data_IF_618732797351
#
_entry.id   IF_618732797351
#
_cell.length_a   1.000
_cell.length_b   1.000
_cell.length_c   1.000
_cell.angle_alpha   90.00
_cell.angle_beta   90.00
_cell.angle_gamma   90.00
#
_symmetry.space_group_name_H-M   'P 1'
#
loop_
_entity.id
_entity.type
_entity.pdbx_description
1 polymer ?
#
# COMPACT_ATOMS: atom_id res chain seq x y z
N UNK A 1 -46.76 40.16 -73.91
CA UNK A 1 -46.89 39.11 -72.27
C UNK A 1 -46.22 38.11 -71.79
N UNK A 2 -44.86 38.63 -71.77
CA UNK A 2 -44.73 37.23 -70.89
C UNK A 2 -44.07 37.28 -69.32
N UNK A 3 -44.54 36.51 -68.27
CA UNK A 3 -44.74 36.41 -67.11
C UNK A 3 -43.19 36.00 -66.72
N UNK A 4 -42.09 36.41 -66.32
CA UNK A 4 -41.07 35.74 -65.71
C UNK A 4 -41.49 34.80 -64.35
N UNK A 5 -41.89 34.33 -63.73
CA UNK A 5 -41.52 33.56 -62.65
C UNK A 5 -40.30 33.21 -61.66
N UNK A 6 -40.22 34.71 -61.28
CA UNK A 6 -38.87 34.35 -60.50
C UNK A 6 -38.90 33.31 -58.57
N UNK A 7 -38.52 32.21 -59.10
CA UNK A 7 -38.14 30.60 -58.14
C UNK A 7 -36.99 31.41 -56.93
N UNK A 8 -37.59 31.53 -55.91
CA UNK A 8 -37.08 31.74 -54.79
C UNK A 8 -36.81 30.45 -54.09
N UNK A 9 -35.12 30.26 -54.17
CA UNK A 9 -34.84 28.98 -53.67
C UNK A 9 -34.11 29.07 -52.43
N UNK A 10 -34.65 28.84 -51.29
CA UNK A 10 -34.09 28.91 -50.20
C UNK A 10 -32.97 28.21 -49.31
N UNK A 11 -31.95 27.97 -49.46
CA UNK A 11 -30.97 27.69 -48.78
C UNK A 11 -30.96 27.15 -47.40
N UNK A 12 -31.30 25.91 -47.21
CA UNK A 12 -31.13 25.41 -45.98
C UNK A 12 -29.97 25.44 -45.46
N UNK A 13 -29.16 26.43 -44.47
CA UNK A 13 -27.70 26.08 -43.77
C UNK A 13 -28.26 25.18 -43.10
N UNK A 14 -27.75 23.76 -43.18
CA UNK A 14 -27.67 23.10 -42.43
C UNK A 14 -26.42 23.11 -41.14
N UNK A 15 -26.96 23.84 -39.95
CA UNK A 15 -25.42 23.25 -39.37
C UNK A 15 -25.33 22.55 -38.44
N UNK A 16 -24.69 21.60 -39.16
CA UNK A 16 -23.87 20.52 -38.58
C UNK A 16 -23.02 20.73 -37.10
N UNK A 17 -23.32 20.68 -36.29
CA UNK A 17 -23.57 21.01 -34.62
C UNK A 17 -21.83 19.94 -34.54
N UNK A 18 -21.15 19.88 -34.48
CA UNK A 18 -19.88 19.00 -34.31
C UNK A 18 -19.83 19.40 -33.30
N UNK A 19 -20.39 18.19 -32.22
CA UNK A 19 -20.45 17.91 -31.00
C UNK A 19 -19.11 17.38 -30.79
N UNK A 20 -17.98 18.35 -30.60
CA UNK A 20 -16.44 17.51 -30.37
C UNK A 20 -16.70 16.99 -28.63
N UNK A 21 -16.97 15.66 -28.77
CA UNK A 21 -16.17 14.54 -27.91
C UNK A 21 -14.62 15.19 -27.31
N UNK A 22 -14.86 15.54 -26.58
CA UNK A 22 -13.28 16.19 -25.88
C UNK A 22 -13.16 14.97 -25.57
N UNK A 23 -11.87 14.20 -26.65
CA UNK A 23 -10.62 13.84 -26.01
C UNK A 23 -10.48 14.55 -24.99
N UNK A 24 -10.42 13.92 -23.31
CA UNK A 24 -9.20 14.28 -22.54
C UNK A 24 -8.05 14.28 -23.12
N UNK A 25 -7.67 14.86 -23.94
CA UNK A 25 -5.96 14.94 -23.89
C UNK A 25 -5.61 14.60 -22.43
N UNK A 26 -5.03 13.73 -21.68
CA UNK A 26 -4.71 13.59 -20.33
C UNK A 26 -3.22 14.54 -20.68
N UNK A 27 -3.24 15.69 -19.94
CA UNK A 27 -2.28 16.88 -20.06
C UNK A 27 -1.23 16.18 -18.81
N UNK A 28 -1.22 15.05 -18.57
CA UNK A 28 -0.59 14.36 -17.24
C UNK A 28 0.91 14.76 -17.29
N UNK A 29 1.89 15.38 -17.09
CA UNK A 29 3.25 15.48 -17.26
C UNK A 29 4.11 14.36 -16.59
N UNK A 30 5.66 14.06 -17.14
CA UNK A 30 6.14 12.88 -16.24
C UNK A 30 7.04 14.00 -15.50
N UNK A 31 7.83 13.43 -14.28
CA UNK A 31 8.58 14.21 -13.34
C UNK A 31 10.19 14.48 -14.13
N UNK A 32 10.11 13.92 -15.54
CA UNK A 32 11.62 14.66 -15.92
C UNK A 32 11.14 15.62 -16.64
N UNK A 33 10.16 15.89 -17.36
CA UNK A 33 9.99 17.24 -17.73
C UNK A 33 9.20 18.11 -17.05
N UNK A 34 9.05 17.82 -15.88
CA UNK A 34 8.39 18.44 -14.73
C UNK A 34 10.47 19.45 -14.59
N UNK A 35 10.79 18.45 -14.04
CA UNK A 35 11.89 18.89 -13.26
C UNK A 35 13.13 19.71 -14.24
N UNK A 36 12.94 19.38 -15.64
CA UNK A 36 13.59 20.07 -17.12
C UNK A 36 13.24 21.54 -17.27
N UNK A 37 12.01 21.84 -17.25
CA UNK A 37 11.40 22.48 -16.93
C UNK A 37 10.64 23.60 -15.77
N UNK A 38 11.14 23.27 -15.06
CA UNK A 38 10.53 23.60 -13.47
C UNK A 38 10.25 25.28 -13.19
N UNK A 39 10.86 25.96 -13.98
CA UNK A 39 10.73 27.68 -13.91
C UNK A 39 8.70 27.39 -14.98
N UNK A 40 8.81 27.17 -16.00
CA UNK A 40 7.73 26.97 -16.52
C UNK A 40 6.25 26.44 -15.53
N UNK A 41 6.52 25.86 -14.50
CA UNK A 41 5.41 25.07 -13.88
C UNK A 41 5.28 25.61 -12.43
N UNK A 42 6.49 26.37 -11.65
CA UNK A 42 6.19 26.60 -10.35
C UNK A 42 5.26 27.64 -10.34
N UNK A 43 4.38 27.51 -9.21
CA UNK A 43 2.88 27.93 -9.05
C UNK A 43 1.92 27.87 -9.81
N UNK A 44 2.09 26.75 -10.77
CA UNK A 44 1.03 26.63 -11.27
C UNK A 44 0.54 25.07 -10.89
N UNK A 45 -1.19 24.90 -10.88
CA UNK A 45 -1.59 23.62 -10.78
C UNK A 45 -1.15 22.52 -11.79
N UNK A 46 -0.65 21.21 -11.95
CA UNK A 46 -0.11 20.37 -12.61
C UNK A 46 -1.00 19.34 -12.79
N UNK A 47 -0.75 18.22 -13.68
CA UNK A 47 -0.72 16.76 -12.60
C UNK A 47 0.42 15.97 -13.16
N UNK A 48 0.92 15.50 -12.35
CA UNK A 48 2.35 15.15 -12.86
C UNK A 48 2.13 12.89 -12.59
N UNK A 49 2.56 12.50 -13.04
CA UNK A 49 3.22 10.95 -13.25
C UNK A 49 4.47 10.63 -12.78
N UNK A 50 4.63 9.76 -11.53
CA UNK A 50 5.74 9.20 -11.02
C UNK A 50 5.78 7.82 -10.57
N UNK A 51 6.63 7.46 -10.23
CA UNK A 51 6.49 6.22 -8.54
C UNK A 51 7.07 7.51 -7.30
N UNK A 52 5.61 7.28 -6.61
CA UNK A 52 5.67 7.86 -5.23
C UNK A 52 6.71 7.04 -4.38
N UNK A 53 7.39 7.26 -3.45
CA UNK A 53 8.51 6.91 -2.26
C UNK A 53 8.33 7.49 -1.14
N UNK A 54 7.31 6.66 -0.07
CA UNK A 54 7.56 6.95 1.44
C UNK A 54 8.49 6.22 2.06
N UNK A 55 9.66 6.87 2.76
CA UNK A 55 10.18 5.84 3.68
C UNK A 55 10.48 5.97 5.18
N UNK A 56 9.88 5.59 6.04
CA UNK A 56 9.51 6.18 7.25
C UNK A 56 11.09 5.84 8.43
N UNK A 57 11.38 6.31 8.60
CA UNK A 57 12.77 5.58 10.09
C UNK A 57 13.19 7.15 10.19
N UNK A 58 14.70 7.08 10.55
CA UNK A 58 15.96 7.92 11.10
C UNK A 58 16.08 9.18 10.25
N UNK A 59 15.93 9.50 8.46
CA UNK A 59 15.64 9.66 7.58
C UNK A 59 14.68 9.78 6.70
N UNK A 60 13.55 10.25 6.89
CA UNK A 60 12.27 10.13 6.81
C UNK A 60 12.23 10.96 5.36
N UNK A 61 11.87 10.29 4.07
CA UNK A 61 11.67 10.64 2.63
C UNK A 61 9.96 10.36 2.31
N UNK A 62 9.60 11.24 1.58
CA UNK A 62 8.67 11.18 0.34
C UNK A 62 8.57 12.26 -0.43
N UNK A 63 8.84 11.47 -1.58
CA UNK A 63 9.08 11.80 -2.47
C UNK A 63 8.32 11.47 -3.77
N UNK A 64 8.15 12.14 -5.18
CA UNK A 64 7.78 11.77 -6.76
C UNK A 64 8.77 11.44 -7.36
N UNK A 65 9.27 10.96 -8.14
CA UNK A 65 10.36 10.23 -8.36
C UNK A 65 10.31 9.46 -9.78
N UNK A 66 11.41 9.42 -10.68
CA UNK A 66 11.47 8.77 -12.17
C UNK A 66 10.87 7.16 -12.03
N UNK A 67 11.44 6.54 -11.13
CA UNK A 67 11.33 5.46 -10.73
C UNK A 67 11.83 5.12 -9.38
N UNK A 68 11.43 3.56 -8.85
CA UNK A 68 12.16 3.10 -7.36
C UNK A 68 12.86 1.99 -7.90
N UNK A 69 13.63 1.88 -7.20
CA UNK A 69 14.67 0.69 -7.45
C UNK A 69 13.99 -0.34 -6.34
N UNK A 70 14.43 -1.47 -6.17
CA UNK A 70 14.28 -2.17 -4.93
C UNK A 70 15.11 -3.49 -4.71
N UNK A 71 15.42 -4.14 -4.10
CA UNK A 71 16.20 -5.78 -4.15
C UNK A 71 14.66 -6.98 -4.50
N UNK A 72 14.87 -7.96 -4.70
CA UNK A 72 14.32 -8.88 -5.89
C UNK A 72 13.16 -8.91 -4.55
N UNK A 73 12.98 -8.80 -3.10
CA UNK A 73 11.58 -9.47 -2.27
C UNK A 73 10.87 -7.58 -2.24
N UNK A 74 11.17 -6.83 -2.71
CA UNK A 74 10.75 -5.22 -3.00
C UNK A 74 11.35 -4.48 -1.59
N UNK A 75 12.31 -5.09 -0.67
CA UNK A 75 12.73 -4.17 0.34
C UNK A 75 13.60 -3.30 -0.41
N UNK A 76 14.12 -2.67 0.87
CA UNK A 76 15.76 -1.19 0.58
C UNK A 76 15.04 -0.64 -0.93
N UNK A 77 13.68 -0.32 -0.96
CA UNK A 77 13.39 0.86 -1.58
C UNK A 77 14.41 1.76 -1.85
N UNK A 78 14.61 2.23 -3.27
CA UNK A 78 15.37 3.01 -3.49
C UNK A 78 14.91 4.51 -4.38
N UNK A 79 14.98 5.60 -4.48
CA UNK A 79 14.32 6.63 -5.28
C UNK A 79 15.71 6.63 -6.30
N UNK A 80 15.02 6.65 -8.03
CA UNK A 80 15.69 6.81 -9.17
C UNK A 80 15.00 7.80 -9.89
N UNK A 81 16.29 8.44 -10.29
CA UNK A 81 16.24 9.40 -11.12
C UNK A 81 15.47 11.06 -10.11
N UNK A 82 15.20 12.03 -11.14
CA UNK A 82 14.80 13.47 -10.53
C UNK A 82 13.44 13.11 -9.54
N UNK A 83 13.89 14.37 -8.12
CA UNK A 83 12.60 13.89 -7.25
C UNK A 83 11.98 15.35 -6.60
N UNK A 84 10.99 15.31 -6.91
CA UNK A 84 9.84 16.35 -6.05
C UNK A 84 9.50 15.89 -5.19
N UNK A 85 9.63 16.81 -3.90
CA UNK A 85 9.23 16.62 -2.26
C UNK A 85 7.63 16.57 -2.65
N UNK A 86 7.02 15.44 -1.87
CA UNK A 86 5.64 15.24 -1.79
C UNK A 86 5.31 15.25 -0.02
N UNK A 87 4.05 16.14 0.29
CA UNK A 87 3.48 15.82 2.16
C UNK A 87 2.95 14.69 1.83
N UNK A 88 3.32 13.32 2.84
CA UNK A 88 2.42 12.35 2.82
C UNK A 88 1.19 12.30 2.32
N UNK A 89 0.31 11.41 1.53
CA UNK A 89 -0.37 11.34 0.99
C UNK A 89 -1.28 10.53 1.70
N UNK A 90 -2.81 10.68 1.43
CA UNK A 90 -3.69 10.40 2.25
C UNK A 90 -3.49 8.61 2.62
N UNK A 91 -4.09 8.15 3.90
CA UNK A 91 -3.70 6.76 3.89
C UNK A 91 -4.51 5.83 3.09
N UNK A 92 -5.55 5.65 2.77
CA UNK A 92 -6.28 5.40 1.91
C UNK A 92 -5.65 5.36 0.27
N UNK A 93 -5.18 5.95 -0.37
CA UNK A 93 -4.19 6.20 -1.16
C UNK A 93 -2.43 5.05 -0.81
N UNK A 94 -2.23 5.38 0.11
CA UNK A 94 -0.96 4.84 0.55
C UNK A 94 -1.49 2.81 0.72
N UNK A 95 -2.72 2.58 0.91
CA UNK A 95 -3.01 1.22 1.18
C UNK A 95 -3.58 0.74 -0.16
N UNK A 96 -2.64 1.48 -1.19
CA UNK A 96 -3.41 0.89 -2.47
C UNK A 96 -1.73 0.61 -3.18
N UNK A 97 -1.01 0.87 -2.13
CA UNK A 97 0.66 0.45 -3.07
C UNK A 97 1.40 -0.33 -2.11
N UNK A 98 2.46 -0.34 -2.53
CA UNK A 98 3.19 -1.34 -2.12
C UNK A 98 3.93 -1.20 -0.82
N UNK A 99 4.25 -1.59 0.26
CA UNK A 99 4.53 -1.28 1.72
C UNK A 99 5.23 -2.44 2.28
N UNK A 100 6.60 -3.10 1.70
CA UNK A 100 7.66 -3.76 2.12
C UNK A 100 8.07 -3.12 3.03
N UNK A 101 8.38 -3.45 4.52
CA UNK A 101 9.06 -2.68 5.25
C UNK A 101 8.81 -1.61 5.85
N UNK A 102 10.17 -0.85 5.79
CA UNK A 102 9.71 0.80 6.34
C UNK A 102 9.20 1.60 4.70
N UNK A 103 9.00 0.90 4.14
CA UNK A 103 8.85 1.93 2.71
C UNK A 103 7.64 1.67 2.04
N UNK A 104 6.90 2.53 1.66
CA UNK A 104 5.68 2.62 1.03
C UNK A 104 6.29 3.48 -0.80
N UNK A 105 5.66 2.45 -1.66
CA UNK A 105 5.66 2.79 -2.94
C UNK A 105 4.75 2.50 -3.57
N UNK A 106 4.86 2.96 -5.13
CA UNK A 106 4.22 2.48 -6.10
C UNK A 106 3.91 3.58 -7.43
N UNK A 107 2.96 2.94 -8.45
CA UNK A 107 2.77 4.43 -9.51
C UNK A 107 1.53 5.30 -9.63
N UNK A 108 1.80 6.82 -9.07
CA UNK A 108 0.70 7.36 -9.29
C UNK A 108 1.03 8.42 -10.30
N UNK A 109 -0.44 9.44 -10.41
CA UNK A 109 -0.83 10.28 -10.59
C UNK A 109 -1.23 11.61 -9.97
N UNK A 110 -0.23 12.61 -9.60
CA UNK A 110 -0.46 13.25 -8.61
C UNK A 110 -0.83 14.80 -9.05
N UNK A 111 -2.12 15.52 -8.66
CA UNK A 111 -2.24 16.84 -8.97
C UNK A 111 -1.92 18.03 -8.30
N UNK A 112 -1.98 18.73 -8.47
CA UNK A 112 -1.15 19.93 -7.22
C UNK A 112 -0.65 20.83 -7.98
N UNK A 113 -0.28 22.14 -7.12
CA UNK A 113 0.88 22.95 -7.38
C UNK A 113 1.89 22.91 -7.07
N UNK A 114 2.90 23.21 -8.14
CA UNK A 114 4.47 23.11 -7.90
C UNK A 114 4.73 23.95 -7.14
N UNK A 115 5.71 24.00 -6.08
CA UNK A 115 6.53 25.23 -5.22
C UNK A 115 7.98 25.16 -5.47
N UNK A 116 8.52 26.39 -6.04
CA UNK A 116 9.96 26.33 -5.27
C UNK A 116 10.25 26.74 -4.14
N UNK A 117 11.39 26.27 -3.56
CA UNK A 117 11.91 26.53 -1.81
C UNK A 117 12.96 25.58 -1.47
N UNK A 118 13.07 25.53 -0.25
CA UNK A 118 13.88 24.50 0.26
C UNK A 118 12.65 23.30 1.45
N UNK A 119 12.50 21.93 0.37
CA UNK A 119 11.51 20.94 1.30
C UNK A 119 12.34 19.91 1.50
N UNK A 120 11.54 19.23 2.98
CA UNK A 120 11.89 17.60 2.98
C UNK A 120 13.14 18.08 4.44
N UNK A 121 13.82 16.91 4.62
CA UNK A 121 15.00 16.63 5.87
C UNK A 121 15.78 17.56 4.99
N UNK A 122 16.61 18.36 5.87
CA UNK A 122 17.70 19.61 5.57
C UNK A 122 17.58 20.28 3.85
N UNK A 123 16.19 20.30 3.39
CA UNK A 123 15.76 21.28 2.62
C UNK A 123 16.60 20.68 1.25
N UNK A 124 16.68 19.61 1.31
CA UNK A 124 17.81 18.70 -0.05
C UNK A 124 16.41 19.04 -1.31
N UNK A 125 15.20 19.06 -1.47
CA UNK A 125 14.64 19.08 -2.35
C UNK A 125 14.22 20.55 -2.95
N UNK A 126 14.28 21.02 -4.11
CA UNK A 126 14.29 22.41 -4.37
C UNK A 126 12.59 22.46 -5.05
N UNK A 127 11.90 21.74 -4.91
CA UNK A 127 10.75 21.42 -5.73
C UNK A 127 9.96 20.21 -4.50
N UNK A 128 8.54 21.67 -4.29
CA UNK A 128 7.73 20.31 -3.84
C UNK A 128 6.56 20.41 -4.52
N UNK A 129 6.03 19.37 -4.59
CA UNK A 129 3.83 19.26 -5.42
C UNK A 129 3.40 19.82 -3.69
N UNK A 130 2.32 20.51 -3.98
CA UNK A 130 1.16 20.30 -3.00
C UNK A 130 -0.09 20.14 -3.59
N UNK A 131 0.10 18.58 -2.85
CA UNK A 131 -1.28 17.80 -3.55
C UNK A 131 -2.26 18.06 -3.50
N UNK A 132 -3.38 18.35 -3.96
CA UNK A 132 -4.42 17.77 -3.71
C UNK A 132 -5.43 17.18 -4.41
N UNK A 133 -5.27 16.10 -5.30
CA UNK A 133 -5.45 14.77 -5.42
C UNK A 133 -4.65 13.98 -6.08
N UNK A 134 -4.95 12.45 -5.70
CA UNK A 134 -3.79 11.43 -5.98
C UNK A 134 -4.96 10.41 -6.43
N UNK A 135 -4.29 9.48 -7.35
CA UNK A 135 -4.77 8.41 -8.54
C UNK A 135 -3.44 7.51 -8.75
N UNK A 136 -3.74 6.22 -8.11
CA UNK A 136 -2.82 4.96 -8.53
C UNK A 136 -3.22 4.41 -9.69
N UNK A 137 -1.95 4.80 -10.60
CA UNK A 137 -1.85 4.41 -11.99
C UNK A 137 -1.94 2.81 -12.26
N UNK A 138 -0.85 2.56 -10.99
CA UNK A 138 -0.92 0.71 -11.18
C UNK A 138 -1.43 0.47 -9.93
N UNK A 139 -2.36 -0.60 -9.91
CA UNK A 139 -3.00 -1.00 -8.83
C UNK A 139 -2.83 -2.15 -8.50
N UNK A 140 -2.19 -2.18 -7.29
CA UNK A 140 -1.46 -3.10 -7.07
C UNK A 140 -2.61 -4.48 -6.42
N UNK A 141 -2.94 -5.57 -7.17
CA UNK A 141 -3.98 -6.42 -7.35
C UNK A 141 -3.97 -7.61 -6.02
N UNK A 142 -4.59 -6.91 -5.01
CA UNK A 142 -4.15 -7.77 -3.50
C UNK A 142 -4.82 -8.97 -3.06
N UNK A 143 -4.23 -9.65 -3.01
CA UNK A 143 -5.13 -11.00 -2.76
C UNK A 143 -5.32 -11.21 -1.19
N UNK A 144 -6.66 -10.92 -0.40
CA UNK A 144 -6.74 -11.38 0.86
C UNK A 144 -7.37 -12.55 1.52
N UNK A 145 -6.43 -13.38 2.39
CA UNK A 145 -6.85 -14.72 3.22
C UNK A 145 -7.18 -14.59 4.43
N UNK A 146 -8.39 -14.73 5.13
CA UNK A 146 -8.79 -14.72 6.57
C UNK A 146 -9.13 -15.76 7.04
N UNK A 147 -8.83 -15.59 7.90
CA UNK A 147 -9.39 -16.72 8.92
C UNK A 147 -11.02 -16.42 9.22
N UNK A 148 -11.67 -17.20 9.31
CA UNK A 148 -13.53 -16.93 9.71
C UNK A 148 -13.85 -16.46 11.17
N UNK A 149 -14.79 -15.22 11.07
CA UNK A 149 -14.76 -15.51 12.93
C UNK A 149 -16.07 -16.00 12.71
N UNK A 150 -15.87 -17.52 13.39
CA UNK A 150 -16.26 -18.42 13.46
C UNK A 150 -16.22 -19.20 14.68
N UNK A 151 -16.83 -19.70 15.63
CA UNK A 151 -16.76 -20.45 16.98
C UNK A 151 -15.58 -21.78 16.42
N UNK A 152 -14.07 -21.62 16.66
CA UNK A 152 -13.24 -23.36 16.40
C UNK A 152 -13.65 -24.41 16.97
N UNK A 153 -15.20 -24.37 17.86
CA UNK A 153 -15.25 -25.38 18.42
C UNK A 153 -14.27 -25.68 19.46
N UNK A 154 -14.72 -27.25 20.03
CA UNK A 154 -13.92 -27.94 21.25
C UNK A 154 -12.40 -27.60 22.21
N UNK A 155 -12.60 -26.39 22.72
CA UNK A 155 -12.09 -25.50 23.55
C UNK A 155 -11.10 -24.40 22.95
N UNK A 156 -11.27 -24.48 22.00
CA UNK A 156 -9.99 -23.46 20.91
C UNK A 156 -10.80 -21.85 20.76
N UNK A 157 -10.19 -20.79 20.78
CA UNK A 157 -10.07 -19.61 20.60
C UNK A 157 -9.89 -18.91 19.53
N UNK A 158 -10.76 -17.93 18.99
CA UNK A 158 -11.04 -17.51 17.89
C UNK A 158 -9.68 -16.32 18.23
N UNK A 159 -8.68 -15.88 17.24
CA UNK A 159 -8.16 -14.71 16.73
C UNK A 159 -8.96 -13.43 17.47
N UNK A 160 -10.19 -12.91 17.28
CA UNK A 160 -11.11 -12.39 17.04
C UNK A 160 -11.47 -11.97 18.97
N UNK A 161 -11.60 -13.39 19.33
CA UNK A 161 -12.04 -13.10 21.00
C UNK A 161 -10.78 -12.94 21.95
N UNK A 162 -9.82 -13.10 21.32
CA UNK A 162 -8.17 -13.23 22.01
C UNK A 162 -7.80 -11.71 21.18
N UNK A 163 -7.93 -10.98 20.83
CA UNK A 163 -7.63 -9.68 20.22
C UNK A 163 -8.85 -8.96 21.31
N UNK A 164 -10.23 -8.99 21.06
CA UNK A 164 -11.01 -7.91 21.48
C UNK A 164 -11.64 -8.53 23.27
N UNK A 165 -11.28 -9.08 23.84
CA UNK A 165 -11.38 -9.61 24.93
C UNK A 165 -10.04 -10.53 25.66
N UNK A 166 -9.02 -9.86 25.68
CA UNK A 166 -7.45 -10.08 26.38
C UNK A 166 -7.43 -10.62 27.38
N UNK A 167 -8.08 -9.88 27.91
CA UNK A 167 -7.94 -9.78 29.62
C UNK A 167 -9.01 -11.54 30.40
N UNK A 168 -9.63 -11.96 29.60
CA UNK A 168 -10.27 -13.53 29.65
C UNK A 168 -9.50 -14.54 29.45
N UNK A 169 -8.65 -14.52 28.60
CA UNK A 169 -7.50 -15.51 28.00
C UNK A 169 -5.73 -15.32 29.11
N UNK A 170 -6.04 -13.92 29.35
CA UNK A 170 -4.33 -13.43 29.84
C UNK A 170 -3.72 -14.83 30.95
N UNK A 171 -2.64 -14.87 30.50
CA UNK A 171 -2.08 -16.46 31.24
C UNK A 171 -2.74 -17.79 31.17
N UNK A 172 -3.26 -17.86 30.07
CA UNK A 172 -4.15 -19.09 29.74
C UNK A 172 -3.22 -19.89 28.81
N UNK A 173 -3.07 -21.26 28.44
CA UNK A 173 -2.53 -22.05 27.63
C UNK A 173 -4.16 -22.39 26.80
N UNK A 174 -3.94 -21.50 25.58
CA UNK A 174 -5.25 -21.52 24.32
C UNK A 174 -4.50 -22.22 23.15
N UNK A 175 -5.61 -23.08 22.35
CA UNK A 175 -5.53 -23.09 20.55
C UNK A 175 -6.04 -22.25 20.09
N UNK A 176 -5.18 -21.72 19.26
CA UNK A 176 -6.07 -20.84 18.29
C UNK A 176 -5.39 -20.57 16.28
N UNK A 177 -6.30 -20.45 15.78
CA UNK A 177 -6.22 -20.52 14.10
C UNK A 177 -5.73 -18.55 13.81
N UNK A 178 -4.90 -18.54 12.75
CA UNK A 178 -4.51 -17.35 12.07
C UNK A 178 -3.86 -17.38 10.81
N UNK A 179 -2.81 -16.70 10.36
CA UNK A 179 -1.55 -16.63 9.02
C UNK A 179 -0.38 -16.16 10.30
N UNK A 180 0.25 -17.08 10.44
CA UNK A 180 1.68 -17.21 10.69
C UNK A 180 2.05 -16.36 9.79
N UNK A 181 3.15 -14.81 10.12
CA UNK A 181 4.10 -14.44 9.58
C UNK A 181 4.88 -14.02 10.33
N UNK A 182 6.03 -14.18 9.26
CA UNK A 182 7.49 -13.39 9.95
C UNK A 182 8.27 -13.16 8.36
N UNK A 183 9.14 -11.94 8.71
CA UNK A 183 9.97 -11.63 8.33
C UNK A 183 10.88 -11.05 9.27
N UNK A 184 12.39 -10.22 9.03
CA UNK A 184 13.51 -10.26 9.89
C UNK A 184 12.95 -9.06 11.30
N UNK A 185 11.63 -8.04 11.04
CA UNK A 185 11.25 -7.22 11.96
C UNK A 185 10.11 -7.90 12.93
N UNK A 186 9.60 -8.95 12.24
CA UNK A 186 7.82 -9.13 12.40
C UNK A 186 7.69 -10.30 12.89
N UNK A 187 7.13 -10.53 13.92
CA UNK A 187 7.05 -12.32 14.33
C UNK A 187 5.88 -12.64 15.04
N UNK A 188 4.16 -12.20 13.85
CA UNK A 188 3.43 -12.68 14.67
C UNK A 188 2.18 -13.94 14.27
N UNK A 189 0.88 -13.76 14.45
CA UNK A 189 -0.28 -14.27 14.67
C UNK A 189 -1.48 -13.38 14.07
N UNK A 190 -1.98 -13.34 12.77
CA UNK A 190 -2.60 -12.26 12.38
C UNK A 190 -4.20 -12.96 11.86
N UNK A 191 -4.86 -12.12 11.65
CA UNK A 191 -6.42 -12.64 11.18
C UNK A 191 -6.17 -13.43 9.83
N UNK A 192 -5.31 -12.14 9.19
CA UNK A 192 -5.27 -12.41 7.42
C UNK A 192 -3.79 -12.48 7.36
N UNK A 193 -3.76 -12.84 5.53
CA UNK A 193 -2.46 -12.21 4.85
C UNK A 193 -3.38 -11.25 3.61
N UNK A 194 -2.66 -10.53 3.37
CA UNK A 194 -2.86 -9.95 2.16
C UNK A 194 -1.49 -10.33 0.85
N UNK A 195 -1.56 -10.89 -0.38
CA UNK A 195 -0.39 -10.44 -1.28
C UNK A 195 -0.61 -10.46 -2.53
N UNK A 196 0.01 -10.15 -3.17
CA UNK A 196 0.08 -9.48 -4.50
C UNK A 196 -0.53 -10.70 -5.33
N UNK A 197 -1.12 -10.54 -6.30
CA UNK A 197 -2.01 -11.65 -7.01
C UNK A 197 -1.03 -12.91 -7.32
N UNK A 198 -0.06 -13.14 -7.70
CA UNK A 198 1.50 -14.14 -7.75
C UNK A 198 1.80 -14.72 -6.40
N UNK A 199 1.05 -14.10 -5.44
CA UNK A 199 1.67 -14.83 -3.83
C UNK A 199 2.79 -14.25 -3.24
N UNK A 200 3.44 -12.74 -3.78
CA UNK A 200 4.33 -11.82 -3.53
C UNK A 200 3.73 -11.24 -2.61
N UNK A 201 4.94 -10.36 -1.81
CA UNK A 201 4.68 -9.00 -1.02
C UNK A 201 3.36 -9.44 0.35
N UNK A 202 3.63 -10.96 0.87
CA UNK A 202 2.99 -11.17 1.56
C UNK A 202 2.96 -9.95 3.01
N UNK A 203 2.07 -9.29 3.69
CA UNK A 203 1.61 -8.72 4.57
C UNK A 203 0.21 -8.86 5.71
N UNK A 204 0.73 -9.06 6.87
CA UNK A 204 0.09 -9.80 7.85
C UNK A 204 -1.13 -8.50 7.98
N UNK A 205 -2.42 -8.97 7.59
CA UNK A 205 -3.97 -7.88 7.95
C UNK A 205 -4.75 -8.74 9.44
N UNK A 206 -5.48 -7.44 9.53
CA UNK A 206 -6.68 -7.52 10.59
C UNK A 206 -5.63 -7.19 12.19
N UNK A 207 -6.37 -8.31 12.86
CA UNK A 207 -6.19 -8.55 14.31
C UNK A 207 -4.75 -9.32 13.99
N UNK A 208 -3.90 -8.17 15.45
CA UNK A 208 -2.38 -8.99 15.13
C UNK A 208 -2.10 -9.10 16.41
N UNK A 209 -1.61 -10.58 16.62
CA UNK A 209 -0.55 -11.16 17.82
C UNK A 209 0.80 -10.89 17.56
N UNK A 210 2.15 -10.72 18.96
CA UNK A 210 3.02 -11.05 18.96
C UNK A 210 3.27 -12.85 18.96
N UNK A 211 4.12 -13.39 18.34
CA UNK A 211 4.39 -14.54 18.92
C UNK A 211 6.37 -14.69 19.21
N UNK A 212 6.19 -15.80 19.64
CA UNK A 212 7.46 -16.25 19.81
C UNK A 212 7.54 -17.98 19.97
N UNK A 213 8.80 -18.59 19.82
CA UNK A 213 8.84 -20.03 19.94
C UNK A 213 8.30 -20.56 18.59
N UNK A 214 8.27 -20.23 17.80
CA UNK A 214 7.28 -20.66 16.57
C UNK A 214 8.12 -22.09 16.35
N UNK A 215 7.97 -23.49 15.69
CA UNK A 215 9.05 -24.45 15.89
C UNK A 215 9.57 -24.05 14.11
N UNK A 216 10.69 -24.19 14.29
CA UNK A 216 11.19 -23.98 12.82
C UNK A 216 11.37 -25.22 11.86
N UNK A 217 10.96 -26.19 12.31
CA UNK A 217 10.26 -27.26 11.21
C UNK A 217 9.08 -27.10 10.48
N UNK A 218 8.13 -26.25 11.18
CA UNK A 218 6.99 -25.57 10.90
C UNK A 218 7.04 -24.81 9.75
N UNK A 219 8.21 -23.97 10.33
CA UNK A 219 8.44 -22.76 9.45
C UNK A 219 9.02 -23.42 8.00
N UNK A 220 9.58 -24.07 8.10
CA UNK A 220 9.67 -24.54 6.49
C UNK A 220 8.88 -25.35 5.37
N UNK A 221 7.72 -25.41 6.08
CA UNK A 221 6.07 -26.52 5.63
C UNK A 221 5.57 -25.35 4.97
N UNK A 222 5.88 -23.58 5.15
CA UNK A 222 4.87 -22.69 4.98
C UNK A 222 5.63 -22.41 3.63
N UNK A 223 5.01 -21.23 3.53
CA UNK A 223 5.34 -20.24 1.85
C UNK A 223 6.55 -19.75 2.30
N UNK A 224 7.70 -19.33 1.55
CA UNK A 224 8.96 -18.96 2.07
C UNK A 224 9.37 -18.30 0.85
N UNK A 225 9.37 -16.67 1.14
CA UNK A 225 9.98 -15.68 0.12
C UNK A 225 10.80 -15.77 -0.39
N UNK A 226 11.50 -14.88 -1.43
CA UNK A 226 13.02 -15.00 -2.04
C UNK A 226 13.83 -14.58 -1.15
N UNK A 227 15.21 -15.61 -0.81
CA UNK A 227 16.01 -15.15 -0.04
C UNK A 227 15.76 -15.49 1.74
N UNK A 228 14.51 -16.37 1.48
CA UNK A 228 13.91 -16.16 3.02
C UNK A 228 13.69 -15.40 3.58
N UNK A 229 12.96 -13.67 2.66
CA UNK A 229 13.26 -12.61 3.40
C UNK A 229 11.62 -12.85 4.28
N UNK A 230 10.92 -13.77 4.21
CA UNK A 230 9.55 -13.92 5.28
C UNK A 230 8.85 -15.16 4.55
N UNK A 231 8.17 -15.81 5.76
CA UNK A 231 7.65 -16.90 6.11
C UNK A 231 6.53 -16.47 5.97
N UNK A 232 5.23 -17.18 5.53
CA UNK A 232 4.01 -16.78 5.90
C UNK A 232 3.07 -18.33 5.65
N UNK A 233 2.01 -18.32 6.20
CA UNK A 233 0.69 -19.18 6.05
C UNK A 233 -0.37 -19.51 7.10
N UNK A 234 -1.48 -20.28 6.61
CA UNK A 234 -2.47 -20.75 7.52
C UNK A 234 -1.56 -21.72 8.84
N UNK A 235 -2.47 -21.25 9.74
CA UNK A 235 -1.54 -22.26 10.94
C UNK A 235 -2.37 -22.21 12.19
N UNK A 236 -2.73 -23.45 12.77
CA UNK A 236 -3.36 -23.76 14.35
C UNK A 236 -2.15 -24.06 15.35
N UNK A 237 -2.10 -22.83 16.30
CA UNK A 237 -1.28 -22.93 17.53
C UNK A 237 -1.78 -22.75 18.39
N UNK A 238 -0.38 -23.47 19.43
CA UNK A 238 -0.99 -23.94 21.28
C UNK A 238 0.42 -23.03 21.66
N UNK A 239 -0.35 -22.50 22.82
CA UNK A 239 0.54 -21.53 23.78
C UNK A 239 -0.12 -20.30 24.32
N UNK A 240 0.93 -20.39 25.56
CA UNK A 240 0.34 -19.57 26.54
C UNK A 240 0.50 -17.67 25.91
N UNK A 241 -0.72 -17.43 26.17
CA UNK A 241 -1.35 -16.16 25.71
C UNK A 241 -1.23 -15.80 26.99
N UNK A 242 -0.80 -14.20 26.42
CA UNK A 242 -0.43 -13.15 27.19
C UNK A 242 -0.99 -11.31 27.05
N UNK A 243 -1.18 -10.71 27.77
CA UNK A 243 -2.09 -9.18 27.62
C UNK A 243 -1.58 -8.45 28.82
N UNK A 244 -1.80 -7.11 28.00
CA UNK A 244 -1.44 -5.88 29.00
C UNK A 244 -0.09 -5.74 29.28
N UNK A 245 0.72 -6.07 27.97
CA UNK A 245 2.20 -5.81 27.57
C UNK A 245 2.73 -5.27 26.93
N UNK A 246 4.02 -5.09 26.65
CA UNK A 246 4.50 -4.05 25.46
C UNK A 246 5.35 -5.33 24.57
N UNK A 247 4.82 -5.73 23.89
CA UNK A 247 5.54 -6.85 22.97
C UNK A 247 6.15 -6.79 22.32
N UNK A 248 6.98 -7.52 21.48
CA UNK A 248 7.65 -7.28 20.14
C UNK A 248 8.66 -6.35 19.88
N UNK A 249 9.42 -6.22 18.63
CA UNK A 249 9.95 -4.79 18.40
C UNK A 249 9.53 -3.94 18.85
N UNK A 250 10.31 -2.60 19.53
CA UNK A 250 9.51 -1.68 20.11
C UNK A 250 8.27 -1.52 20.51
N UNK A 251 8.02 -2.84 21.26
CA UNK A 251 6.89 -2.89 22.37
C UNK A 251 5.49 -2.44 21.73
N UNK A 252 5.28 -2.54 20.44
CA UNK A 252 4.29 -2.73 19.58
C UNK A 252 2.90 -3.17 19.92
N UNK A 253 3.50 -4.65 20.26
CA UNK A 253 2.11 -5.20 20.58
C UNK A 253 1.65 -5.04 22.29
N UNK A 254 0.04 -5.42 21.83
CA UNK A 254 -0.13 -5.34 23.55
C UNK A 254 -0.66 -7.20 23.89
N UNK A 255 -0.25 -7.83 23.03
CA UNK A 255 -0.70 -9.13 23.20
C UNK A 255 0.88 -10.20 22.94
N UNK A 256 0.13 -11.39 22.93
CA UNK A 256 1.76 -12.14 22.95
C UNK A 256 1.16 -13.77 23.17
N UNK A 257 1.71 -14.83 22.44
CA UNK A 257 1.57 -15.83 22.79
C UNK A 257 2.87 -16.79 22.09
N UNK A 258 3.72 -16.97 23.45
CA UNK A 258 4.57 -17.93 23.80
C UNK A 258 4.08 -19.67 23.00
N UNK A 259 4.59 -19.89 21.69
CA UNK A 259 4.06 -21.16 21.04
C UNK A 259 4.46 -22.00 22.02
N UNK A 260 4.03 -23.05 22.37
CA UNK A 260 4.06 -24.46 22.48
C UNK A 260 3.96 -25.34 21.39
N UNK A 261 3.22 -25.39 20.69
CA UNK A 261 2.93 -26.14 19.37
C UNK A 261 2.22 -25.35 18.48
N UNK A 262 2.96 -25.71 16.91
CA UNK A 262 2.07 -25.81 15.41
C UNK A 262 1.82 -26.57 14.60
N UNK A 263 0.34 -26.28 14.30
CA UNK A 263 0.02 -26.88 13.09
C UNK A 263 -0.32 -26.26 11.90
N UNK A 264 0.38 -27.07 10.69
CA UNK A 264 -0.14 -26.09 8.98
C UNK A 264 -1.64 -26.50 9.15
N UNK A 265 -2.46 -25.34 8.53
CA UNK A 265 -3.46 -26.02 8.05
C UNK A 265 -3.51 -25.61 6.52
N UNK A 266 -3.74 -26.59 5.20
CA UNK A 266 -3.98 -26.34 4.25
C UNK A 266 -5.03 -26.23 3.69
#
# INVERSE_FOLDING_TARGET
MHKVFCRIGAIVLLMLSITSCGLFSDNTLHIADVTAASDTYVGKEIAVAGAYLLKTGEQPISVLVSGVSTLDNGLDAQPLGDAIWVDKLADDILLKLHRPGDSTYGFVKLTGTLEAGAFGPDGRYPYRLAVRGAEVIEQIITKEERVENVPLGDGKVSIFDLADRPEQYNGQTITTQGYYFWNSAIYVLAEGIATEEDGSSPQPIGKIIWMEGFPPDKSAELNVGINNSYVWGKVEVTGTFQSGGQYGRDGLYPSFIQVQSATIIK
#
